data_IF_427953421140
#
_entry.id   IF_427953421140
#
_cell.length_a   1.000
_cell.length_b   1.000
_cell.length_c   1.000
_cell.angle_alpha   90.00
_cell.angle_beta   90.00
_cell.angle_gamma   90.00
#
_symmetry.space_group_name_H-M   'P 1'
#
loop_
_entity.id
_entity.type
_entity.pdbx_description
1 polymer ?
#
# COMPACT_ATOMS: atom_id res chain seq x y z
N UNK A 1 -24.57 -19.44 2.64
CA UNK A 1 -23.07 -20.02 3.41
C UNK A 1 -22.12 -19.40 3.57
N UNK A 2 -22.07 -18.76 5.29
CA UNK A 2 -20.51 -17.89 5.45
C UNK A 2 -19.74 -18.81 5.78
N UNK A 3 -18.03 -17.92 5.52
CA UNK A 3 -16.99 -18.40 5.31
C UNK A 3 -16.62 -18.58 6.95
N UNK A 4 -16.62 -20.03 7.32
CA UNK A 4 -16.07 -19.83 8.62
C UNK A 4 -14.92 -19.69 9.00
N UNK A 5 -14.25 -18.97 10.22
CA UNK A 5 -13.18 -18.10 9.84
C UNK A 5 -11.72 -18.96 10.35
N UNK A 6 -11.27 -18.07 9.67
CA UNK A 6 -9.56 -18.85 9.09
C UNK A 6 -8.69 -19.36 10.25
N UNK A 7 -8.83 -19.10 11.56
CA UNK A 7 -8.16 -19.38 12.61
C UNK A 7 -9.07 -19.04 13.82
N UNK A 8 -9.24 -20.69 14.60
CA UNK A 8 -9.24 -20.44 16.09
C UNK A 8 -8.16 -19.55 16.39
N UNK A 9 -8.72 -18.08 17.12
CA UNK A 9 -8.12 -17.19 17.96
C UNK A 9 -7.31 -17.55 18.97
N UNK A 10 -7.26 -18.59 19.39
CA UNK A 10 -6.42 -18.93 20.63
C UNK A 10 -5.01 -19.87 20.36
N UNK A 11 -4.18 -19.29 20.76
CA UNK A 11 -2.33 -20.04 20.27
C UNK A 11 -2.05 -20.06 18.73
N UNK A 12 -1.93 -19.08 17.98
CA UNK A 12 -1.25 -18.88 16.50
C UNK A 12 0.07 -17.89 16.43
N UNK A 13 1.11 -17.77 16.62
CA UNK A 13 2.50 -17.10 16.70
C UNK A 13 2.42 -16.13 15.34
N UNK A 14 2.50 -14.91 16.12
CA UNK A 14 2.63 -14.01 15.65
C UNK A 14 3.71 -13.00 14.97
N UNK A 15 4.71 -13.04 15.88
CA UNK A 15 6.33 -13.07 15.72
C UNK A 15 6.90 -13.37 14.49
N UNK A 16 8.11 -12.73 14.31
CA UNK A 16 9.35 -13.84 13.32
C UNK A 16 9.28 -15.19 13.08
N UNK A 17 9.15 -15.22 12.09
CA UNK A 17 9.89 -16.89 11.74
C UNK A 17 10.86 -17.54 12.18
N UNK A 18 10.57 -18.29 12.88
CA UNK A 18 11.77 -19.07 13.44
C UNK A 18 12.63 -20.25 12.23
N UNK A 19 14.04 -20.30 11.68
CA UNK A 19 14.41 -21.20 11.10
C UNK A 19 13.56 -22.55 11.65
N UNK A 20 13.48 -23.18 12.50
CA UNK A 20 12.75 -24.30 12.40
C UNK A 20 11.22 -24.58 11.77
N UNK A 21 10.35 -22.99 12.18
CA UNK A 21 9.50 -22.62 11.74
C UNK A 21 9.19 -22.67 9.59
N UNK A 22 10.45 -22.13 9.52
CA UNK A 22 10.73 -22.17 7.97
C UNK A 22 11.17 -23.76 7.68
N UNK A 23 11.87 -24.28 8.13
CA UNK A 23 12.35 -25.63 7.89
C UNK A 23 11.10 -26.93 7.92
N UNK A 24 10.14 -26.62 8.73
CA UNK A 24 8.51 -27.42 8.59
C UNK A 24 7.78 -26.68 7.25
N UNK A 25 7.66 -25.57 7.39
CA UNK A 25 7.13 -24.94 6.00
C UNK A 25 7.67 -25.58 4.74
N UNK A 26 8.74 -25.51 4.60
CA UNK A 26 9.85 -25.89 3.34
C UNK A 26 9.35 -27.71 2.75
N UNK A 27 9.18 -28.12 4.12
CA UNK A 27 9.59 -29.68 4.41
C UNK A 27 7.85 -30.38 4.07
N UNK A 28 7.20 -29.43 4.55
CA UNK A 28 5.75 -30.01 4.19
C UNK A 28 5.29 -29.49 2.82
N UNK A 29 5.73 -28.38 2.26
CA UNK A 29 5.38 -27.91 0.92
C UNK A 29 6.20 -28.62 -0.20
N UNK A 30 7.82 -29.10 -0.14
CA UNK A 30 8.23 -29.85 -0.78
C UNK A 30 7.87 -31.45 -1.07
N UNK A 31 7.19 -32.13 0.38
CA UNK A 31 6.50 -33.30 -0.11
C UNK A 31 4.77 -33.26 -0.35
N UNK A 32 4.06 -32.26 -0.25
CA UNK A 32 2.98 -32.26 -0.79
C UNK A 32 2.21 -31.15 -1.49
N UNK A 33 3.45 -30.66 -2.55
CA UNK A 33 3.71 -29.12 -3.12
C UNK A 33 2.83 -28.12 -2.48
N UNK A 34 2.46 -27.13 -3.57
CA UNK A 34 2.46 -25.79 -2.84
C UNK A 34 0.81 -25.63 -3.15
N UNK A 35 0.00 -25.18 -1.99
CA UNK A 35 -0.95 -24.76 -1.78
C UNK A 35 -1.96 -25.08 -0.53
N UNK A 36 -3.02 -25.60 -0.29
CA UNK A 36 -3.81 -25.74 1.01
C UNK A 36 -3.56 -25.11 2.31
N UNK A 37 -3.51 -24.00 1.86
CA UNK A 37 -2.67 -23.01 2.52
C UNK A 37 -3.77 -22.95 4.43
N UNK A 38 -4.82 -23.29 4.37
CA UNK A 38 -5.56 -23.32 5.15
C UNK A 38 -5.47 -24.83 5.70
N UNK A 39 -5.40 -25.75 5.55
CA UNK A 39 -4.88 -27.32 6.53
C UNK A 39 -3.47 -27.07 6.57
N UNK A 40 -2.46 -26.44 6.42
CA UNK A 40 -1.18 -26.99 5.62
C UNK A 40 -0.63 -26.01 7.41
N UNK A 41 -0.82 -25.78 7.61
CA UNK A 41 -0.84 -24.94 9.28
C UNK A 41 -0.42 -26.23 10.18
N UNK A 42 -2.47 -26.84 10.18
CA UNK A 42 -2.06 -27.89 11.53
C UNK A 42 -1.36 -28.93 10.81
N UNK A 43 -1.12 -29.10 9.83
CA UNK A 43 -0.91 -30.62 9.24
C UNK A 43 0.53 -30.56 9.00
N UNK A 44 1.81 -29.66 8.91
CA UNK A 44 3.08 -29.35 9.30
C UNK A 44 3.47 -29.54 10.50
N UNK A 45 2.56 -29.12 11.66
CA UNK A 45 2.73 -28.91 13.19
C UNK A 45 3.34 -27.29 13.55
N UNK A 46 2.88 -26.66 12.62
CA UNK A 46 2.69 -25.38 12.66
C UNK A 46 1.77 -24.64 13.81
N UNK A 47 2.38 -23.63 14.30
CA UNK A 47 1.42 -22.59 15.22
C UNK A 47 1.46 -21.26 14.86
N UNK A 48 1.03 -21.52 13.21
CA UNK A 48 0.77 -20.47 12.27
C UNK A 48 -0.54 -20.50 11.33
N UNK A 49 -1.37 -19.22 10.90
CA UNK A 49 -2.60 -19.29 10.09
C UNK A 49 -1.70 -19.09 8.70
N UNK A 50 -2.69 -20.10 8.29
CA UNK A 50 -2.42 -20.49 6.97
C UNK A 50 -2.11 -19.12 5.90
N UNK A 51 -2.68 -17.92 6.05
CA UNK A 51 -1.92 -16.86 5.57
C UNK A 51 -0.68 -16.43 5.89
N UNK A 52 -0.57 -16.77 6.73
CA UNK A 52 0.95 -16.48 7.16
C UNK A 52 2.30 -17.32 6.72
N UNK A 53 1.71 -18.48 6.37
CA UNK A 53 2.60 -19.28 5.39
C UNK A 53 2.35 -19.23 4.24
N UNK A 54 1.35 -19.20 3.71
CA UNK A 54 1.36 -18.30 2.65
C UNK A 54 2.32 -17.19 2.32
N UNK A 55 1.96 -16.29 2.63
CA UNK A 55 2.92 -15.34 2.77
C UNK A 55 4.57 -15.37 2.55
N UNK A 56 4.77 -16.03 4.03
CA UNK A 56 6.20 -16.73 4.36
C UNK A 56 7.00 -17.26 2.97
N UNK A 57 6.38 -18.31 2.81
CA UNK A 57 6.41 -19.01 1.44
C UNK A 57 6.87 -18.32 0.21
N UNK A 58 5.71 -17.45 -0.23
CA UNK A 58 5.94 -16.66 -1.62
C UNK A 58 6.69 -15.90 -1.38
N UNK A 59 7.49 -15.30 -0.41
CA UNK A 59 8.23 -13.61 -0.19
C UNK A 59 9.72 -14.30 0.26
N UNK A 60 9.64 -15.34 1.25
CA UNK A 60 11.09 -15.73 1.52
C UNK A 60 11.72 -17.16 1.30
N UNK A 61 10.52 -18.35 1.04
CA UNK A 61 10.71 -19.56 1.32
C UNK A 61 10.75 -20.20 -0.52
N UNK A 62 10.38 -20.05 -1.26
CA UNK A 62 10.27 -20.00 -2.44
C UNK A 62 11.42 -20.11 -3.16
N UNK A 63 12.60 -21.28 -3.99
CA UNK A 63 13.62 -21.38 -4.12
C UNK A 63 13.70 -20.35 -5.53
N UNK A 64 12.72 -20.15 -6.34
CA UNK A 64 13.09 -19.38 -7.43
C UNK A 64 13.02 -18.06 -7.02
N UNK A 65 13.21 -17.18 -5.90
CA UNK A 65 13.40 -16.00 -4.95
C UNK A 65 14.88 -15.53 -5.35
N UNK A 66 14.93 -14.88 -6.51
CA UNK A 66 16.38 -13.93 -6.67
C UNK A 66 16.79 -13.44 -5.40
N UNK A 67 17.92 -13.46 -4.47
CA UNK A 67 18.40 -12.63 -3.33
C UNK A 67 19.23 -11.45 -3.82
N UNK A 68 19.35 -10.67 -3.08
CA UNK A 68 20.43 -9.40 -4.19
C UNK A 68 19.59 -8.32 -4.43
N UNK A 69 20.14 -7.61 -4.84
CA UNK A 69 20.05 -6.15 -4.93
C UNK A 69 19.21 -6.12 -6.49
N UNK A 70 18.65 -5.08 -6.81
CA UNK A 70 18.43 -5.26 -7.95
C UNK A 70 19.38 -4.42 -8.94
N UNK A 71 19.01 -4.87 -10.24
CA UNK A 71 20.32 -4.71 -11.12
C UNK A 71 19.49 -3.36 -11.60
N UNK A 72 20.60 -2.71 -12.88
CA UNK A 72 20.17 -1.62 -13.54
C UNK A 72 18.88 -1.96 -14.58
N UNK A 73 19.24 -3.09 -15.13
CA UNK A 73 17.64 -3.59 -16.12
C UNK A 73 16.66 -3.88 -15.02
N UNK A 74 16.95 -4.25 -13.90
CA UNK A 74 15.48 -4.27 -13.25
C UNK A 74 14.93 -3.04 -13.08
N UNK A 75 15.96 -2.12 -12.88
CA UNK A 75 15.49 -0.41 -12.41
C UNK A 75 14.72 0.01 -13.63
N UNK A 76 15.09 -0.19 -14.69
CA UNK A 76 14.85 0.58 -15.83
C UNK A 76 13.20 -0.62 -16.31
N UNK A 77 13.15 -2.09 -15.74
CA UNK A 77 11.86 -2.20 -16.49
C UNK A 77 11.23 -1.68 -14.95
N UNK A 78 11.24 -1.72 -13.90
CA UNK A 78 10.11 -0.92 -13.01
C UNK A 78 9.81 0.23 -13.01
N UNK A 79 10.66 1.35 -13.26
CA UNK A 79 10.56 2.57 -13.96
C UNK A 79 9.55 2.28 -15.02
N UNK A 80 9.71 1.79 -15.96
CA UNK A 80 8.63 1.37 -17.32
C UNK A 80 7.77 1.44 -17.07
N UNK A 81 7.42 0.30 -16.06
CA UNK A 81 6.24 -0.71 -16.31
C UNK A 81 5.58 0.31 -15.08
N UNK A 82 6.27 0.89 -13.77
CA UNK A 82 5.67 1.98 -13.23
C UNK A 82 4.59 3.46 -13.98
N UNK A 83 5.33 3.58 -14.86
CA UNK A 83 4.64 4.90 -15.65
C UNK A 83 3.23 4.72 -16.63
N UNK A 84 3.51 3.18 -16.70
CA UNK A 84 2.15 2.70 -17.59
C UNK A 84 0.95 1.86 -16.86
N UNK A 85 1.60 1.36 -15.72
CA UNK A 85 0.60 0.62 -14.86
C UNK A 85 0.40 1.12 -13.50
N UNK A 86 1.37 2.36 -12.86
CA UNK A 86 1.32 2.84 -11.61
C UNK A 86 1.65 1.68 -10.36
N UNK A 87 0.65 1.70 -9.11
CA UNK A 87 1.22 1.11 -7.92
C UNK A 87 0.54 -0.70 -8.25
N UNK A 88 0.40 -1.00 -9.92
CA UNK A 88 -0.07 -2.40 -9.75
C UNK A 88 1.23 -3.41 -9.57
N UNK A 89 1.90 -3.69 -8.39
CA UNK A 89 2.64 -4.00 -8.32
C UNK A 89 2.90 -5.72 -8.54
N UNK A 90 1.49 -6.58 -8.63
CA UNK A 90 1.46 -7.84 -8.94
C UNK A 90 1.87 -8.07 -10.39
N UNK A 91 1.14 -6.92 -10.67
CA UNK A 91 1.54 -7.22 -12.34
C UNK A 91 2.68 -6.79 -13.04
N UNK A 92 3.53 -6.08 -11.98
CA UNK A 92 4.86 -5.60 -12.52
C UNK A 92 6.17 -7.03 -12.11
N UNK A 93 5.59 -7.21 -10.98
CA UNK A 93 6.20 -8.40 -10.57
C UNK A 93 6.00 -10.15 -11.54
N UNK A 94 5.08 -9.76 -12.19
CA UNK A 94 4.83 -10.73 -13.71
C UNK A 94 5.68 -11.03 -14.56
N UNK A 95 6.79 -9.43 -14.76
CA UNK A 95 7.79 -9.33 -15.72
C UNK A 95 8.93 -8.91 -15.12
N UNK A 96 9.01 -9.81 -13.82
CA UNK A 96 10.55 -9.61 -13.26
C UNK A 96 10.68 -11.08 -12.66
N UNK A 97 11.24 -11.66 -13.18
CA UNK A 97 11.41 -13.24 -12.74
C UNK A 97 12.09 -13.27 -12.15
N UNK A 98 11.60 -13.79 -10.57
CA UNK A 98 12.16 -14.39 -9.17
C UNK A 98 12.00 -12.96 -8.25
N UNK A 99 11.20 -11.98 -8.64
CA UNK A 99 11.17 -10.85 -7.28
C UNK A 99 9.57 -10.47 -7.55
N UNK A 100 9.56 -10.49 -5.86
CA UNK A 100 8.32 -10.22 -5.32
C UNK A 100 7.67 -8.81 -5.67
N UNK A 101 6.18 -8.74 -5.68
CA UNK A 101 5.62 -7.66 -5.24
C UNK A 101 5.96 -6.70 -4.16
N UNK A 102 6.10 -7.42 -3.58
CA UNK A 102 6.10 -6.87 -2.24
C UNK A 102 7.88 -6.56 -2.11
N UNK A 103 8.99 -7.27 -2.81
CA UNK A 103 9.83 -6.12 -2.70
C UNK A 103 10.13 -5.42 -3.99
N UNK A 104 9.32 -5.20 -5.03
CA UNK A 104 9.39 -3.99 -6.10
C UNK A 104 8.85 -3.17 -5.25
N UNK A 105 7.90 -3.06 -4.89
CA UNK A 105 6.81 -1.89 -3.51
C UNK A 105 8.05 -1.30 -3.05
N UNK A 106 8.76 -2.21 -2.13
CA UNK A 106 9.77 -2.02 -1.85
C UNK A 106 10.94 -1.07 -2.07
N UNK A 107 11.50 -1.77 -3.07
CA UNK A 107 12.58 -0.91 -3.63
C UNK A 107 12.28 0.37 -4.44
N UNK A 108 11.02 0.20 -5.44
CA UNK A 108 10.52 1.74 -5.87
C UNK A 108 9.92 2.22 -4.36
N UNK A 109 9.73 2.31 -3.02
CA UNK A 109 9.57 3.29 -2.24
C UNK A 109 10.63 3.91 -1.57
N UNK A 110 11.55 2.85 -1.29
CA UNK A 110 12.92 3.07 -0.69
C UNK A 110 14.29 3.63 -1.65
N UNK A 111 13.78 3.28 -2.95
CA UNK A 111 15.51 3.15 -4.26
C UNK A 111 14.99 4.12 -4.77
N UNK A 112 14.27 3.96 -5.66
CA UNK A 112 13.68 4.71 -7.22
C UNK A 112 13.20 5.78 -7.22
N UNK A 113 12.17 5.96 -6.10
CA UNK A 113 11.56 7.51 -6.06
C UNK A 113 12.89 8.59 -5.66
N UNK A 114 13.35 8.13 -4.79
CA UNK A 114 14.54 8.56 -4.61
C UNK A 114 15.77 9.03 -5.90
N UNK A 115 16.20 7.87 -6.35
CA UNK A 115 16.50 8.15 -8.13
C UNK A 115 16.37 8.85 -8.94
N UNK A 116 14.82 9.10 -9.15
CA UNK A 116 14.06 9.47 -9.88
C UNK A 116 14.01 11.09 -9.48
N UNK A 117 13.66 11.55 -8.48
CA UNK A 117 14.12 13.02 -8.04
C UNK A 117 15.10 13.35 -8.04
N UNK A 118 16.26 12.55 -7.92
CA UNK A 118 17.49 13.16 -8.10
C UNK A 118 17.94 13.52 -9.82
N UNK A 119 17.56 12.77 -10.77
CA UNK A 119 17.27 13.35 -12.06
C UNK A 119 16.69 14.27 -12.56
N UNK A 120 15.75 14.70 -12.17
CA UNK A 120 14.60 15.78 -11.71
C UNK A 120 13.22 15.28 -12.58
N UNK A 121 12.90 14.35 -12.34
CA UNK A 121 11.74 13.73 -12.56
C UNK A 121 10.66 12.88 -11.73
N UNK A 122 9.62 13.54 -11.65
CA UNK A 122 8.46 13.69 -10.88
C UNK A 122 8.63 11.87 -10.89
N UNK A 123 8.33 10.76 -10.02
CA UNK A 123 7.91 9.57 -9.57
C UNK A 123 6.79 9.38 -9.60
N UNK A 124 5.85 9.92 -9.94
CA UNK A 124 4.15 9.91 -9.51
C UNK A 124 3.59 10.00 -11.47
N UNK A 125 4.38 10.99 -12.04
CA UNK A 125 3.96 11.54 -13.16
C UNK A 125 4.54 10.71 -14.20
N UNK A 126 6.20 10.44 -14.11
CA UNK A 126 7.10 10.78 -14.76
C UNK A 126 7.35 11.66 -15.29
N UNK A 127 7.32 12.73 -15.66
CA UNK A 127 7.32 13.83 -15.91
C UNK A 127 8.83 14.71 -15.61
N UNK A 128 9.60 15.69 -16.35
CA UNK A 128 10.57 15.84 -15.75
C UNK A 128 9.99 17.27 -14.77
N UNK A 129 10.78 17.55 -13.68
CA UNK A 129 10.32 18.58 -12.75
C UNK A 129 10.51 20.12 -13.35
N UNK A 130 11.05 20.52 -14.24
CA UNK A 130 11.42 21.86 -14.75
C UNK A 130 10.04 22.45 -15.46
N UNK A 131 9.04 21.68 -15.54
CA UNK A 131 7.75 21.82 -16.02
C UNK A 131 6.69 22.53 -15.37
N UNK A 132 6.80 22.82 -13.88
CA UNK A 132 5.82 22.96 -12.83
C UNK A 132 6.54 24.20 -12.28
N UNK A 133 7.62 25.16 -12.32
CA UNK A 133 7.50 26.43 -11.79
C UNK A 133 6.93 27.55 -12.37
N UNK A 134 6.70 27.48 -13.93
CA UNK A 134 6.18 28.36 -14.74
C UNK A 134 4.46 28.62 -14.08
N UNK A 135 4.23 28.91 -13.28
CA UNK A 135 2.55 29.12 -13.12
C UNK A 135 2.49 30.76 -12.56
N UNK A 136 2.32 31.66 -13.27
CA UNK A 136 2.55 33.11 -12.38
C UNK A 136 1.01 33.59 -11.54
N UNK A 137 1.73 33.19 -10.06
CA UNK A 137 0.67 33.36 -9.45
C UNK A 137 0.11 34.88 -9.24
N UNK A 138 -0.57 35.31 -9.68
CA UNK A 138 -1.63 36.75 -9.53
C UNK A 138 -1.71 36.29 -8.18
N UNK A 139 -1.17 37.26 -7.15
CA UNK A 139 -1.26 37.57 -5.83
C UNK A 139 -1.94 39.19 -6.39
N UNK A 140 -2.71 39.73 -6.02
CA UNK A 140 -3.21 40.56 -5.09
C UNK A 140 -5.06 40.88 -5.23
N UNK A 141 -5.77 41.64 -4.08
CA UNK A 141 -5.84 42.32 -2.72
C UNK A 141 -6.91 42.35 -2.31
N UNK A 142 -6.87 41.51 -0.88
CA UNK A 142 -7.90 41.99 0.38
C UNK A 142 -8.28 43.57 0.73
N UNK A 143 -9.15 43.80 0.55
CA UNK A 143 -9.54 44.78 1.09
C UNK A 143 -10.45 44.88 2.14
N UNK A 144 -10.01 45.53 3.71
CA UNK A 144 -10.87 45.42 4.51
C UNK A 144 -11.40 47.10 4.91
N UNK A 145 -13.15 47.18 4.74
CA UNK A 145 -13.45 48.38 5.56
C UNK A 145 -14.59 48.16 6.28
N UNK A 146 -14.58 48.24 7.34
CA UNK A 146 -16.02 48.71 8.51
C UNK A 146 -17.41 49.20 8.29
N UNK A 147 -18.01 49.28 9.51
CA UNK A 147 -19.53 49.05 9.24
C UNK A 147 -20.11 50.63 9.01
N UNK A 148 -21.34 50.52 9.25
CA UNK A 148 -22.67 50.70 9.37
C UNK A 148 -22.83 52.06 9.10
N UNK A 149 -24.31 52.78 9.71
CA UNK A 149 -25.23 52.38 10.14
C UNK A 149 -26.46 53.32 9.02
N UNK A 150 -27.64 52.36 8.62
CA UNK A 150 -28.75 53.23 8.39
C UNK A 150 -29.93 52.36 8.83
N UNK A 151 -31.47 53.40 9.52
CA UNK A 151 -32.42 53.30 10.43
C UNK A 151 -33.44 52.99 9.03
N UNK A 152 -34.71 52.39 9.37
CA UNK A 152 -35.96 52.55 9.07
C UNK A 152 -36.63 51.53 8.12
N UNK A 153 -38.10 51.16 8.70
CA UNK A 153 -38.81 50.30 9.43
C UNK A 153 -40.20 50.04 8.73
N UNK A 154 -40.66 49.82 10.05
CA UNK A 154 -42.14 48.87 9.72
C UNK A 154 -42.69 47.57 8.58
N UNK A 155 -43.28 46.50 9.24
CA UNK A 155 -44.26 46.49 9.76
C UNK A 155 -44.70 45.39 10.75
N UNK A 156 -45.29 44.73 11.62
CA UNK A 156 -46.29 43.68 11.87
C UNK A 156 -46.29 42.59 11.29
N UNK A 157 -46.39 41.56 12.35
CA UNK A 157 -47.22 40.80 12.81
C UNK A 157 -47.05 40.05 13.91
N UNK A 158 -48.10 39.69 14.71
CA UNK A 158 -48.38 39.06 16.38
C UNK A 158 -48.71 37.75 15.98
N UNK A 159 -48.26 37.22 16.91
CA UNK A 159 -49.10 35.36 17.33
C UNK A 159 -48.42 34.86 18.39
N UNK A 160 -48.43 35.02 19.96
CA UNK A 160 -48.60 34.71 20.55
C UNK A 160 -48.81 32.71 20.63
N UNK A 161 -48.22 32.22 21.37
CA UNK A 161 -48.04 32.25 22.87
C UNK A 161 -47.55 30.72 23.31
N UNK A 162 -46.92 30.55 24.44
CA UNK A 162 -47.08 29.56 25.59
C UNK A 162 -46.56 28.00 25.04
N UNK A 163 -45.81 26.96 25.76
CA UNK A 163 -45.20 27.37 27.37
C UNK A 163 -44.86 25.87 27.54
N UNK A 164 -43.68 26.30 28.77
CA UNK A 164 -43.06 25.13 28.71
C UNK A 164 -43.13 23.28 29.28
N UNK A 165 -42.13 22.78 28.83
CA UNK A 165 -41.48 21.59 30.06
C UNK A 165 -40.08 21.16 29.47
#
# INVERSE_FOLDING_TARGET
>A
MGRSPCCEKAHTNKGAWTKEEDQRLINYVKAHGEGCWRSLPKAAGLLRCGKSCRLRWINYLRPDLKRGNFSEDEDEIIIKLHSLLGNKWSMIAGRLPGRTDNEIKNYWNTHLKRKLISRGIDPQTHRPLISAKIQPSKSEQQTVSIRTPTTENSDNNICTSSTTD
#
